data_IF_181202968187
#
_entry.id   IF_181202968187
#
_cell.length_a   1.000
_cell.length_b   1.000
_cell.length_c   1.000
_cell.angle_alpha   90.00
_cell.angle_beta   90.00
_cell.angle_gamma   90.00
#
_symmetry.space_group_name_H-M   'P 1'
#
loop_
_entity.id
_entity.type
_entity.pdbx_description
1 polymer ?
#
# COMPACT_ATOMS: atom_id res chain seq x y z
N UNK A 1 4.71 13.97 2.14
CA UNK A 1 3.74 14.06 0.43
C UNK A 1 5.21 14.13 -0.74
N UNK A 2 5.34 12.69 -0.81
CA UNK A 2 6.24 11.87 -1.80
C UNK A 2 6.09 10.79 -3.07
N UNK A 3 6.33 11.47 -4.40
CA UNK A 3 5.60 10.85 -5.26
C UNK A 3 6.83 9.88 -6.17
N UNK A 4 6.14 8.87 -6.51
CA UNK A 4 7.37 7.71 -6.67
C UNK A 4 6.81 6.87 -7.93
N UNK A 5 7.51 6.79 -9.30
CA UNK A 5 6.59 6.94 -10.85
C UNK A 5 8.06 5.06 -10.70
N UNK A 6 7.20 4.33 -11.39
CA UNK A 6 7.79 2.98 -11.52
C UNK A 6 7.93 3.13 -13.35
N UNK A 7 8.89 2.75 -14.21
CA UNK A 7 9.03 3.26 -15.40
C UNK A 7 8.76 1.83 -15.95
N UNK A 8 9.33 0.91 -15.37
CA UNK A 8 9.37 -0.54 -15.81
C UNK A 8 9.11 -1.43 -14.62
N UNK A 9 10.22 -2.72 -14.55
CA UNK A 9 9.79 -3.57 -13.60
C UNK A 9 10.22 -3.05 -12.28
N UNK A 10 9.55 -3.33 -11.23
CA UNK A 10 10.23 -2.86 -9.71
C UNK A 10 9.28 -4.43 -9.03
N UNK A 11 10.27 -5.17 -8.15
CA UNK A 11 9.43 -6.27 -7.72
C UNK A 11 9.02 -6.12 -6.11
N UNK A 12 10.00 -4.95 -5.26
CA UNK A 12 9.19 -4.47 -4.20
C UNK A 12 9.82 -2.98 -3.95
N UNK A 13 8.63 -2.37 -3.26
CA UNK A 13 8.82 -1.21 -2.60
C UNK A 13 8.68 -1.33 -1.15
N UNK A 14 9.45 -0.70 -0.32
CA UNK A 14 9.83 -0.29 1.18
C UNK A 14 9.49 0.91 1.45
N UNK A 15 8.81 0.78 1.66
CA UNK A 15 8.09 2.65 2.66
C UNK A 15 7.89 3.04 4.32
N UNK A 16 9.22 3.28 4.90
CA UNK A 16 9.25 3.81 6.30
C UNK A 16 9.45 4.97 6.50
N UNK A 17 8.61 5.23 7.88
CA UNK A 17 8.65 6.87 8.25
C UNK A 17 8.58 7.82 7.57
N UNK A 18 7.52 7.43 6.56
CA UNK A 18 7.35 8.25 6.05
C UNK A 18 5.71 9.01 5.76
N UNK A 19 5.07 9.84 5.57
CA UNK A 19 3.81 10.96 5.51
C UNK A 19 3.54 11.40 4.17
N UNK A 20 2.51 10.86 3.72
CA UNK A 20 2.12 10.70 2.21
C UNK A 20 3.02 10.87 1.22
N UNK A 21 2.69 8.97 0.53
CA UNK A 21 3.58 8.82 -0.04
C UNK A 21 2.48 7.79 -1.36
N UNK A 22 2.34 8.57 -2.55
CA UNK A 22 1.68 8.21 -3.40
C UNK A 22 3.02 6.84 -5.00
N UNK A 23 2.53 5.91 -5.02
CA UNK A 23 3.29 5.21 -5.97
C UNK A 23 2.70 4.87 -7.04
N UNK A 24 3.54 4.99 -8.13
CA UNK A 24 2.61 5.03 -9.72
C UNK A 24 3.53 3.80 -10.43
N UNK A 25 2.59 2.58 -10.63
CA UNK A 25 3.28 1.43 -11.02
C UNK A 25 3.28 1.69 -12.30
N UNK A 26 3.73 0.57 -13.22
CA UNK A 26 3.58 0.55 -14.82
C UNK A 26 3.11 -0.20 -15.10
N UNK A 27 2.47 -1.03 -16.34
CA UNK A 27 1.47 -1.88 -16.48
C UNK A 27 2.59 -3.21 -16.48
N UNK A 28 3.92 -2.86 -16.49
CA UNK A 28 5.13 -4.35 -15.88
C UNK A 28 5.22 -4.90 -14.41
N UNK A 29 4.80 -3.60 -13.58
CA UNK A 29 4.98 -3.91 -12.11
C UNK A 29 3.99 -4.64 -11.52
N UNK A 30 3.06 -5.13 -11.72
CA UNK A 30 1.64 -5.20 -10.77
C UNK A 30 1.30 -6.30 -10.05
N UNK A 31 3.26 -6.80 -10.09
CA UNK A 31 3.33 -8.07 -9.12
C UNK A 31 4.12 -7.19 -7.78
N UNK A 32 4.71 -6.08 -8.21
CA UNK A 32 4.66 -5.37 -6.54
C UNK A 32 4.72 -5.49 -5.56
N UNK A 33 5.48 -6.13 -4.51
CA UNK A 33 5.54 -6.09 -3.12
C UNK A 33 5.45 -4.73 -2.32
N UNK A 34 5.15 -4.77 -1.92
CA UNK A 34 4.77 -3.32 -0.55
C UNK A 34 5.01 -4.07 0.56
N UNK A 35 5.95 -3.29 1.45
CA UNK A 35 6.61 -3.42 2.81
C UNK A 35 6.34 -2.28 3.15
N UNK A 36 5.78 -2.08 4.49
CA UNK A 36 5.18 -0.59 4.87
C UNK A 36 5.73 -0.90 6.40
N UNK A 37 6.26 0.01 7.32
CA UNK A 37 5.96 0.57 8.47
C UNK A 37 6.21 1.67 9.53
N UNK A 38 5.58 2.34 9.75
CA UNK A 38 5.31 3.62 11.07
C UNK A 38 5.52 4.95 9.64
N UNK A 39 4.28 4.50 8.63
CA UNK A 39 3.87 5.24 7.45
C UNK A 39 2.92 5.47 7.12
N UNK A 40 2.14 6.94 7.28
CA UNK A 40 0.64 7.66 6.97
C UNK A 40 0.52 8.01 5.47
N UNK A 41 -0.86 7.89 5.19
CA UNK A 41 -1.60 8.36 3.69
C UNK A 41 -0.67 8.14 2.68
N UNK A 42 -0.34 6.41 2.36
CA UNK A 42 0.11 5.53 1.48
C UNK A 42 -0.83 5.24 0.16
N UNK A 43 -0.92 5.66 -1.03
CA UNK A 43 -1.79 5.41 -2.12
C UNK A 43 -0.78 4.48 -3.04
N UNK A 44 -1.56 3.33 -3.50
CA UNK A 44 -0.69 3.00 -5.12
C UNK A 44 -1.27 3.11 -6.17
N UNK A 45 -1.12 3.70 -7.22
CA UNK A 45 -1.85 4.00 -8.58
C UNK A 45 -1.62 3.13 -9.20
N UNK A 46 -2.57 2.09 -9.35
CA UNK A 46 -2.36 1.13 -11.03
C UNK A 46 -2.99 1.87 -11.86
N UNK A 47 -1.82 1.68 -12.87
CA UNK A 47 -2.63 2.10 -14.21
C UNK A 47 -3.42 1.32 -14.60
N UNK A 48 -4.57 2.31 -15.09
CA UNK A 48 -5.56 1.74 -16.21
C UNK A 48 -5.62 2.54 -17.74
N UNK A 49 -6.56 1.79 -18.57
CA UNK A 49 -6.58 2.79 -19.69
C UNK A 49 -5.35 3.52 -19.98
N UNK A 50 -5.42 4.39 -20.95
CA UNK A 50 -3.85 5.09 -21.25
C UNK A 50 -3.86 6.52 -20.71
N UNK A 51 -2.88 6.60 -20.27
CA UNK A 51 -2.90 7.40 -18.71
C UNK A 51 -3.62 7.80 -17.71
N UNK A 52 -4.18 6.81 -17.34
CA UNK A 52 -5.64 6.94 -16.10
C UNK A 52 -5.11 5.55 -15.23
N UNK A 53 -4.67 6.19 -14.16
CA UNK A 53 -4.77 5.59 -12.27
C UNK A 53 -5.29 5.05 -11.88
N UNK A 54 -5.63 4.31 -10.92
CA UNK A 54 -6.55 3.69 -9.93
C UNK A 54 -5.77 3.54 -8.47
N UNK A 55 -6.41 4.51 -7.72
CA UNK A 55 -6.10 4.83 -6.81
C UNK A 55 -6.55 3.47 -5.16
N UNK A 56 -5.13 3.16 -5.06
CA UNK A 56 -5.49 2.05 -3.85
C UNK A 56 -5.23 2.26 -2.31
N UNK A 57 -5.65 3.06 -1.75
CA UNK A 57 -4.68 2.88 -0.75
C UNK A 57 -4.10 2.32 0.45
N UNK A 58 -3.10 2.42 1.52
CA UNK A 58 -2.68 1.03 2.00
C UNK A 58 -3.17 1.37 3.11
N UNK A 59 -3.73 0.10 3.86
CA UNK A 59 -4.24 -0.47 5.33
C UNK A 59 -2.71 0.90 6.23
N UNK A 60 -3.19 1.41 6.80
CA UNK A 60 -1.98 1.51 7.93
C UNK A 60 -2.55 1.68 9.25
N UNK A 61 -4.27 1.15 9.41
CA UNK A 61 -4.02 0.59 11.07
C UNK A 61 -4.79 -0.81 10.90
N UNK A 62 -4.57 -1.64 11.97
CA UNK A 62 -4.44 -2.66 12.13
C UNK A 62 -5.16 -3.00 13.90
N UNK A 63 -6.07 -3.97 13.58
CA UNK A 63 -6.74 -4.32 14.49
C UNK A 63 -6.13 -5.86 15.22
N UNK A 64 -5.56 -6.16 16.36
CA UNK A 64 -5.08 -7.19 16.82
C UNK A 64 -6.15 -7.53 18.12
N UNK A 65 -6.24 -8.93 17.88
CA UNK A 65 -7.13 -9.45 18.98
C UNK A 65 -6.68 -11.15 19.75
N UNK A 66 -6.72 -11.61 20.50
CA UNK A 66 -6.22 -13.01 21.21
C UNK A 66 -7.27 -13.97 20.59
N UNK A 67 -7.34 -14.74 19.65
CA UNK A 67 -8.04 -15.77 19.44
C UNK A 67 -7.96 -16.99 20.07
N UNK A 68 -8.98 -17.37 20.57
CA UNK A 68 -9.08 -18.68 21.92
C UNK A 68 -8.05 -18.56 22.50
N UNK A 69 -7.86 -17.27 23.16
CA UNK A 69 -7.15 -16.94 24.15
C UNK A 69 -5.79 -17.19 24.27
N UNK A 70 -4.84 -17.75 23.10
CA UNK A 70 -3.64 -18.87 22.84
C UNK A 70 -2.84 -17.76 21.18
N UNK A 71 -3.73 -17.29 20.63
CA UNK A 71 -2.83 -16.69 19.50
C UNK A 71 -3.17 -15.01 19.16
N UNK A 72 -2.33 -14.55 19.16
CA UNK A 72 -2.19 -13.63 18.35
C UNK A 72 -2.97 -13.32 16.81
N UNK A 73 -3.92 -12.85 16.46
CA UNK A 73 -4.74 -12.21 15.23
C UNK A 73 -4.76 -11.15 15.00
N UNK A 74 -3.61 -10.68 13.66
CA UNK A 74 -3.87 -9.29 13.46
C UNK A 74 -4.74 -9.13 12.36
N UNK A 75 -5.76 -8.22 11.68
CA UNK A 75 -6.16 -8.25 10.12
C UNK A 75 -5.83 -6.12 10.15
N UNK A 76 -5.78 -5.96 8.88
CA UNK A 76 -5.72 -4.43 8.79
C UNK A 76 -7.17 -4.69 9.32
N UNK A 77 -7.29 -2.99 9.53
CA UNK A 77 -8.39 -2.25 9.75
C UNK A 77 -9.04 -1.68 8.42
N UNK A 78 -9.88 -1.80 7.70
CA UNK A 78 -10.09 -1.50 6.56
C UNK A 78 -11.02 -0.24 7.12
N UNK A 79 -10.56 0.91 7.30
CA UNK A 79 -11.35 2.54 7.04
C UNK A 79 -11.98 1.88 6.07
N UNK A 80 -13.33 1.50 5.56
CA UNK A 80 -14.03 1.75 3.94
C UNK A 80 -14.43 3.27 3.91
N UNK A 81 -13.51 4.40 3.41
CA UNK A 81 -13.47 5.66 2.65
C UNK A 81 -14.06 5.13 1.68
N UNK A 82 -15.35 4.96 2.10
CA UNK A 82 -16.75 5.69 0.72
C UNK A 82 -17.01 7.10 0.74
#
# INVERSE_FOLDING_TARGET
GMKVQVLDHVPTIQIEKTDGCHVYLSKTSLDTQFITSKSSEMTINVPFGDGEYKEHPIPEQFKTHLKDGKALVTVPNESAGV
#
